data_IF_150615677874
#
_entry.id   IF_150615677874
#
_cell.length_a   1.000
_cell.length_b   1.000
_cell.length_c   1.000
_cell.angle_alpha   90.00
_cell.angle_beta   90.00
_cell.angle_gamma   90.00
#
_symmetry.space_group_name_H-M   'P 1'
#
loop_
_entity.id
_entity.type
_entity.pdbx_description
1 polymer ?
#
# COMPACT_ATOMS: atom_id res chain seq x y z
N UNK A 1 -29.55 -54.27 -53.08
CA UNK A 1 -29.47 -52.96 -53.10
C UNK A 1 -29.70 -52.24 -52.18
N UNK A 2 -29.06 -52.27 -50.76
CA UNK A 2 -29.47 -51.11 -49.85
C UNK A 2 -27.95 -50.33 -49.77
N UNK A 3 -29.39 -49.68 -49.35
CA UNK A 3 -28.27 -47.79 -49.07
C UNK A 3 -27.92 -47.34 -47.93
N UNK A 4 -27.19 -47.84 -47.57
CA UNK A 4 -26.98 -46.86 -45.85
C UNK A 4 -26.48 -45.69 -45.79
N UNK A 5 -27.20 -44.73 -45.44
CA UNK A 5 -27.57 -43.42 -45.11
C UNK A 5 -25.98 -43.66 -43.89
N UNK A 6 -25.08 -42.54 -43.95
CA UNK A 6 -24.65 -41.61 -43.16
C UNK A 6 -24.50 -40.65 -42.16
N UNK A 7 -25.54 -40.56 -40.82
CA UNK A 7 -25.70 -39.25 -40.06
C UNK A 7 -24.61 -39.06 -39.29
N UNK A 8 -24.10 -37.94 -39.80
CA UNK A 8 -23.25 -36.86 -39.39
C UNK A 8 -23.60 -36.30 -37.98
N UNK A 9 -23.53 -36.87 -36.70
CA UNK A 9 -24.25 -35.32 -35.68
C UNK A 9 -22.73 -34.37 -35.50
N UNK A 10 -23.12 -33.40 -36.20
CA UNK A 10 -22.23 -32.71 -36.09
C UNK A 10 -22.23 -31.68 -34.06
N UNK A 11 -21.55 -31.62 -33.40
CA UNK A 11 -21.55 -31.16 -31.76
C UNK A 11 -21.14 -30.04 -32.24
N UNK A 12 -21.94 -28.80 -31.75
CA UNK A 12 -21.76 -27.87 -31.51
C UNK A 12 -20.72 -27.08 -30.26
N UNK A 13 -19.65 -26.82 -30.37
CA UNK A 13 -19.34 -26.28 -29.35
C UNK A 13 -19.23 -24.75 -28.93
N UNK A 14 -19.44 -24.97 -27.67
CA UNK A 14 -20.44 -23.64 -27.04
C UNK A 14 -18.58 -22.74 -26.67
N UNK A 15 -18.43 -21.76 -27.05
CA UNK A 15 -17.13 -21.28 -26.86
C UNK A 15 -18.06 -20.35 -25.44
N UNK A 16 -17.09 -20.41 -23.88
CA UNK A 16 -17.35 -19.86 -23.00
C UNK A 16 -16.51 -18.84 -23.13
N UNK A 17 -17.09 -17.68 -23.69
CA UNK A 17 -15.94 -16.46 -23.57
C UNK A 17 -15.98 -15.83 -22.22
N UNK A 18 -15.12 -15.97 -21.57
CA UNK A 18 -14.68 -15.19 -20.07
C UNK A 18 -14.50 -14.02 -20.38
N UNK A 19 -15.67 -13.26 -19.89
CA UNK A 19 -15.69 -11.79 -19.48
C UNK A 19 -14.72 -11.32 -18.83
N UNK A 20 -13.59 -10.33 -19.15
CA UNK A 20 -12.65 -9.90 -19.30
C UNK A 20 -12.18 -8.89 -17.84
N UNK A 21 -13.62 -8.86 -17.03
CA UNK A 21 -13.82 -8.14 -15.77
C UNK A 21 -13.27 -8.77 -14.65
N UNK A 22 -13.30 -10.11 -14.52
CA UNK A 22 -12.71 -10.86 -13.47
C UNK A 22 -11.92 -10.54 -12.99
N UNK A 23 -11.20 -10.92 -13.78
CA UNK A 23 -9.06 -10.88 -13.11
C UNK A 23 -8.79 -9.71 -12.52
N UNK A 24 -9.28 -8.44 -12.89
CA UNK A 24 -9.15 -7.24 -12.75
C UNK A 24 -9.73 -6.76 -10.99
N UNK A 25 -11.11 -7.54 -10.98
CA UNK A 25 -11.38 -6.93 -10.01
C UNK A 25 -10.71 -7.69 -8.60
N UNK A 26 -10.23 -8.90 -8.84
CA UNK A 26 -9.32 -9.67 -8.07
C UNK A 26 -8.37 -8.81 -7.75
N UNK A 27 -7.40 -8.20 -8.68
CA UNK A 27 -6.29 -7.72 -8.03
C UNK A 27 -6.10 -6.53 -6.59
N UNK A 28 -5.92 -6.98 -5.68
CA UNK A 28 -5.09 -6.20 -4.80
C UNK A 28 -4.11 -5.41 -4.63
N UNK A 29 -3.65 -4.42 -3.44
CA UNK A 29 -2.52 -3.98 -2.98
C UNK A 29 -2.35 -4.13 -1.64
N UNK A 30 -1.06 -3.83 -1.21
CA UNK A 30 -1.17 -4.08 0.17
C UNK A 30 -1.01 -2.44 0.60
N UNK A 31 -1.95 -2.18 1.69
CA UNK A 31 -1.97 -1.15 2.47
C UNK A 31 -1.72 -0.79 3.83
N UNK A 32 -1.18 -0.15 4.26
CA UNK A 32 -0.77 0.88 5.48
C UNK A 32 -1.31 1.64 6.06
N UNK A 33 -1.51 2.29 7.20
CA UNK A 33 -1.46 3.38 7.57
C UNK A 33 -1.22 3.83 8.69
N UNK A 34 -0.38 4.53 8.59
CA UNK A 34 0.65 5.17 9.53
C UNK A 34 0.48 6.76 10.47
N UNK A 35 -0.39 6.53 11.50
CA UNK A 35 -0.90 8.18 12.16
C UNK A 35 0.32 8.61 12.68
N UNK A 36 -0.36 9.38 13.62
CA UNK A 36 0.67 10.70 14.35
C UNK A 36 1.89 9.48 15.34
N UNK A 37 0.94 8.78 15.87
CA UNK A 37 1.58 7.85 17.49
C UNK A 37 0.98 6.33 17.21
N UNK A 38 0.47 6.13 16.03
CA UNK A 38 0.50 4.16 15.94
C UNK A 38 -0.18 3.99 14.61
N UNK A 39 -0.01 2.71 14.25
CA UNK A 39 -0.75 2.30 12.86
C UNK A 39 -1.98 2.18 13.21
N UNK A 40 -2.78 2.91 12.43
CA UNK A 40 -4.39 2.90 12.33
C UNK A 40 -4.50 1.57 11.65
N UNK A 41 -4.25 1.49 10.45
CA UNK A 41 -4.79 0.24 9.54
C UNK A 41 -3.08 -0.66 9.34
N UNK A 42 -3.80 -1.99 8.62
CA UNK A 42 -2.68 -2.69 7.85
C UNK A 42 -1.56 -3.18 9.01
N UNK A 43 -0.38 -3.41 7.98
CA UNK A 43 -0.61 -4.08 6.59
C UNK A 43 -1.00 -5.13 6.15
N UNK A 44 -2.48 -4.73 5.29
CA UNK A 44 -3.13 -5.69 4.42
C UNK A 44 -3.77 -5.57 3.35
N UNK A 45 -4.08 -6.44 2.59
CA UNK A 45 -5.04 -6.34 1.16
C UNK A 45 -5.67 -6.14 0.77
N UNK A 46 -5.82 -5.05 0.37
CA UNK A 46 -7.04 -4.03 -0.12
C UNK A 46 -7.45 -4.64 -1.36
N UNK A 47 -8.61 -4.77 -1.88
CA UNK A 47 -9.17 -4.51 -3.59
C UNK A 47 -9.11 -3.32 -4.42
N UNK A 48 -8.76 -3.34 -5.29
CA UNK A 48 -8.58 -2.21 -6.37
C UNK A 48 -10.26 -1.91 -7.06
N UNK A 49 -10.65 -1.63 -6.11
CA UNK A 49 -12.38 -1.27 -6.21
C UNK A 49 -13.08 -0.05 -6.36
N UNK A 50 -13.41 0.51 -6.91
CA UNK A 50 -14.19 1.72 -6.81
C UNK A 50 -15.27 1.68 -5.74
N UNK A 51 -15.13 3.08 -4.87
CA UNK A 51 -15.85 2.94 -4.08
C UNK A 51 -16.79 4.30 -4.42
N UNK A 52 -17.25 4.57 -2.91
CA UNK A 52 -18.31 6.05 -2.84
C UNK A 52 -17.97 6.48 -1.55
N UNK A 53 -17.90 8.05 -1.31
CA UNK A 53 -17.81 8.87 0.14
C UNK A 53 -18.89 9.55 -0.03
N UNK A 54 -18.96 10.47 1.12
CA UNK A 54 -19.86 11.43 1.32
C UNK A 54 -19.25 12.46 1.77
N UNK A 55 -18.74 13.87 0.74
CA UNK A 55 -18.51 15.14 1.21
C UNK A 55 -19.16 16.28 1.15
N UNK A 56 -19.66 16.75 2.48
CA UNK A 56 -20.33 18.28 2.23
C UNK A 56 -21.68 17.41 2.15
N UNK A 57 -22.39 17.02 2.36
CA UNK A 57 -23.66 15.98 2.25
C UNK A 57 -23.60 15.72 0.88
N UNK A 58 -22.68 15.29 -0.15
CA UNK A 58 -22.60 15.05 -1.49
C UNK A 58 -21.80 13.84 -1.45
N UNK A 59 -22.53 12.44 -2.44
CA UNK A 59 -22.06 11.54 -2.69
C UNK A 59 -21.15 11.28 -4.15
N UNK A 60 -19.78 10.94 -3.49
CA UNK A 60 -18.79 11.40 -4.50
C UNK A 60 -18.29 9.98 -4.58
N UNK A 61 -18.28 9.12 -6.05
CA UNK A 61 -17.75 8.24 -6.79
C UNK A 61 -15.82 8.79 -7.16
N UNK A 62 -15.30 7.42 -5.76
CA UNK A 62 -14.32 7.59 -6.10
C UNK A 62 -13.30 6.20 -7.29
N UNK A 63 -12.82 6.13 -8.18
CA UNK A 63 -12.22 5.87 -9.02
C UNK A 63 -11.27 4.91 -8.81
N UNK A 64 -11.86 3.41 -9.22
CA UNK A 64 -10.99 1.96 -9.09
C UNK A 64 -9.50 2.32 -9.21
N UNK A 65 -8.74 1.87 -8.43
CA UNK A 65 -6.74 1.54 -7.87
C UNK A 65 -6.52 2.91 -8.21
N UNK A 66 -7.47 3.75 -7.06
CA UNK A 66 -6.72 5.25 -6.76
C UNK A 66 -6.49 5.15 -5.16
N UNK A 67 -5.25 5.68 -4.78
CA UNK A 67 -4.79 5.48 -3.38
C UNK A 67 -5.77 5.97 -2.46
N UNK A 68 -6.75 6.60 -3.11
CA UNK A 68 -8.07 7.28 -1.80
C UNK A 68 -8.88 6.03 -1.73
N UNK A 69 -9.18 5.39 -2.83
CA UNK A 69 -10.38 4.01 -2.87
C UNK A 69 -9.46 2.79 -2.27
N UNK A 70 -8.12 2.87 -2.27
CA UNK A 70 -8.19 1.33 -1.32
C UNK A 70 -8.14 1.89 -0.30
N UNK A 71 -7.88 3.27 0.35
CA UNK A 71 -7.73 3.99 2.03
C UNK A 71 -9.00 3.49 2.20
N UNK A 72 -10.21 3.93 1.32
CA UNK A 72 -11.59 3.84 1.85
C UNK A 72 -12.19 1.88 1.84
N UNK A 73 -10.81 1.65 1.13
CA UNK A 73 -11.19 -0.32 1.22
C UNK A 73 -10.42 -0.71 2.94
N UNK A 74 -9.84 0.42 3.77
CA UNK A 74 -8.96 0.06 4.76
C UNK A 74 -9.93 -0.53 5.93
N UNK A 75 -11.29 0.53 5.84
CA UNK A 75 -12.37 0.38 6.87
C UNK A 75 -11.66 1.16 8.27
N UNK A 76 -10.68 2.26 7.90
CA UNK A 76 -10.29 2.74 8.82
C UNK A 76 -11.01 4.09 8.32
N UNK A 77 -11.58 4.72 9.63
CA UNK A 77 -12.31 6.21 9.41
C UNK A 77 -11.64 7.18 8.53
N UNK A 78 -12.18 7.94 7.88
CA UNK A 78 -11.45 9.15 7.16
C UNK A 78 -12.36 10.19 6.78
N UNK A 79 -11.86 11.48 6.75
CA UNK A 79 -12.70 12.68 6.21
C UNK A 79 -12.23 13.01 5.18
N UNK A 80 -13.60 13.64 3.79
CA UNK A 80 -12.61 14.28 3.09
C UNK A 80 -12.77 16.07 3.11
N UNK A 81 -12.61 17.07 2.10
CA UNK A 81 -12.66 18.65 1.61
C UNK A 81 -12.74 18.05 0.28
N UNK A 82 -14.02 18.44 -0.65
CA UNK A 82 -13.81 18.54 -2.17
C UNK A 82 -13.72 19.91 -2.35
N UNK A 83 -12.37 20.35 -3.01
CA UNK A 83 -11.84 21.07 -3.66
C UNK A 83 -12.41 21.49 -5.03
N UNK A 84 -13.26 20.95 -5.89
CA UNK A 84 -13.85 21.00 -7.20
C UNK A 84 -15.39 20.52 -6.76
N UNK A 85 -15.35 19.98 -7.72
CA UNK A 85 -16.90 19.75 -7.99
C UNK A 85 -17.38 18.24 -7.91
N UNK A 86 -16.64 17.42 -7.27
CA UNK A 86 -16.95 15.90 -7.07
C UNK A 86 -18.76 15.61 -7.12
N UNK A 87 -18.79 14.28 -8.06
CA UNK A 87 -20.22 13.99 -8.15
C UNK A 87 -20.16 11.99 -8.45
N UNK A 88 -21.09 12.05 -8.70
CA UNK A 88 -21.16 10.25 -9.22
C UNK A 88 -20.26 9.75 -10.35
N UNK A 89 -19.50 10.84 -11.04
CA UNK A 89 -18.39 10.45 -11.62
C UNK A 89 -16.98 10.53 -11.19
N UNK A 90 -16.32 9.36 -11.23
CA UNK A 90 -15.15 9.37 -10.87
C UNK A 90 -13.81 10.22 -11.76
N UNK A 91 -14.45 10.74 -12.53
CA UNK A 91 -13.60 11.79 -13.28
C UNK A 91 -13.31 12.83 -12.29
N UNK A 92 -14.47 13.26 -11.47
CA UNK A 92 -15.09 14.54 -11.05
C UNK A 92 -14.28 14.16 -9.84
N UNK A 93 -13.41 13.31 -9.28
CA UNK A 93 -13.05 12.77 -7.73
C UNK A 93 -11.54 13.65 -7.67
N UNK A 94 -10.80 14.24 -8.44
CA UNK A 94 -9.20 14.22 -8.60
C UNK A 94 -8.89 15.28 -7.73
N UNK A 95 -10.25 16.40 -7.48
CA UNK A 95 -10.01 17.46 -5.71
C UNK A 95 -10.58 17.39 -4.71
N UNK A 96 -10.44 15.79 -4.73
CA UNK A 96 -10.96 15.07 -3.10
C UNK A 96 -9.47 14.97 -2.45
N UNK A 97 -9.51 15.61 -1.17
CA UNK A 97 -8.25 16.15 -0.02
C UNK A 97 -8.43 15.22 1.43
N UNK A 98 -7.68 14.61 1.65
CA UNK A 98 -7.90 13.75 2.62
C UNK A 98 -7.55 14.75 3.85
N UNK A 99 -8.31 14.84 4.84
CA UNK A 99 -8.28 15.90 6.11
C UNK A 99 -7.94 15.34 7.00
N UNK A 100 -8.45 14.13 7.42
CA UNK A 100 -8.36 13.24 8.79
C UNK A 100 -8.37 11.67 8.16
N UNK A 101 -7.54 10.89 9.08
CA UNK A 101 -7.62 9.50 8.95
C UNK A 101 -7.66 9.08 10.71
N UNK A 102 -8.82 8.41 10.81
CA UNK A 102 -8.57 7.97 11.92
C UNK A 102 -8.60 9.11 13.27
N UNK A 103 -8.12 9.45 14.37
CA UNK A 103 -7.83 10.37 15.39
C UNK A 103 -6.78 11.58 14.64
N UNK A 104 -6.37 11.22 13.78
CA UNK A 104 -5.48 12.41 13.38
C UNK A 104 -5.81 13.53 12.04
N UNK A 105 -5.98 14.89 12.29
CA UNK A 105 -6.84 15.66 11.31
C UNK A 105 -5.66 16.75 11.22
N UNK A 106 -5.87 17.02 9.69
CA UNK A 106 -4.91 18.32 9.28
C UNK A 106 -4.71 18.93 10.55
N UNK A 107 -3.16 20.31 10.68
CA UNK A 107 -2.82 21.06 11.17
C UNK A 107 -2.01 21.54 11.06
N UNK A 108 -1.90 22.91 10.19
CA UNK A 108 -0.83 23.41 9.89
C UNK A 108 -0.59 23.24 8.27
N UNK A 109 0.67 22.74 8.32
CA UNK A 109 1.10 22.51 7.41
C UNK A 109 1.53 20.71 7.13
N UNK A 110 0.93 20.17 8.16
CA UNK A 110 1.39 18.62 8.93
C UNK A 110 -0.43 18.26 8.16
N UNK A 111 -0.13 17.03 7.46
CA UNK A 111 -1.38 16.31 6.97
C UNK A 111 -1.11 14.66 6.55
N UNK A 112 -2.08 14.53 5.77
CA UNK A 112 -1.73 13.02 5.22
C UNK A 112 -1.62 13.17 3.58
N UNK A 113 -0.46 12.01 3.41
CA UNK A 113 0.27 12.22 2.25
C UNK A 113 0.48 10.27 1.76
N UNK A 114 0.28 9.88 0.74
CA UNK A 114 0.80 8.72 0.25
C UNK A 114 1.86 8.62 -0.43
N UNK A 115 2.63 7.82 -0.21
CA UNK A 115 2.92 6.74 -1.02
C UNK A 115 3.05 5.27 -1.90
N UNK A 116 3.23 5.29 -3.17
CA UNK A 116 3.11 3.84 -3.69
C UNK A 116 4.56 3.87 -3.92
N UNK A 117 4.53 2.29 -3.38
CA UNK A 117 6.11 1.69 -3.33
C UNK A 117 7.26 3.04 -2.84
N UNK A 118 7.74 3.41 -2.75
CA UNK A 118 8.67 4.41 -2.24
C UNK A 118 8.37 6.03 -2.88
N UNK A 119 8.10 6.33 -3.25
CA UNK A 119 7.57 7.88 -4.03
C UNK A 119 5.90 8.39 -3.75
N UNK A 120 6.69 9.27 -3.30
CA UNK A 120 5.23 10.21 -3.13
C UNK A 120 4.26 10.57 -4.28
N UNK A 121 2.97 10.51 -3.76
CA UNK A 121 2.36 10.89 -5.14
C UNK A 121 2.22 12.10 -5.36
N UNK A 122 2.34 12.76 -6.43
CA UNK A 122 2.63 14.21 -7.05
C UNK A 122 1.44 14.43 -7.20
N UNK A 123 0.62 13.20 -7.91
CA UNK A 123 -1.39 13.61 -7.80
C UNK A 123 -2.24 13.49 -6.74
N UNK A 124 -3.17 14.14 -6.96
CA UNK A 124 -4.53 14.50 -6.17
C UNK A 124 -5.30 12.32 -5.51
N UNK A 125 -5.40 11.89 -4.86
CA UNK A 125 -5.59 10.54 -4.05
C UNK A 125 -6.57 10.40 -5.06
N UNK A 126 -6.99 10.69 -5.37
CA UNK A 126 -8.69 9.92 -5.90
C UNK A 126 -8.44 10.19 -7.41
N UNK A 127 -7.18 11.36 -8.03
CA UNK A 127 -6.78 11.38 -9.52
C UNK A 127 -7.28 10.73 -10.61
N UNK A 128 -7.93 10.75 -11.34
CA UNK A 128 -8.12 9.60 -12.25
C UNK A 128 -7.20 9.53 -13.49
N UNK A 129 -6.36 10.60 -13.27
CA UNK A 129 -4.88 10.31 -13.50
C UNK A 129 -3.60 9.81 -13.79
N UNK A 130 -4.17 9.11 -11.94
CA UNK A 130 -3.27 8.44 -11.26
C UNK A 130 -2.29 8.89 -10.30
N UNK A 131 -1.50 8.37 -9.33
CA UNK A 131 -0.80 8.77 -8.40
C UNK A 131 0.62 9.72 -9.14
N UNK A 132 0.99 9.35 -10.08
CA UNK A 132 1.89 10.59 -10.28
C UNK A 132 1.27 11.35 -11.52
N UNK A 133 -0.37 12.09 -12.27
CA UNK A 133 -0.04 12.68 -13.04
C UNK A 133 -0.06 11.49 -14.67
N UNK A 134 0.29 10.50 -14.44
CA UNK A 134 1.03 9.49 -16.12
C UNK A 134 -0.35 8.95 -16.50
N UNK A 135 -1.57 9.02 -16.07
CA UNK A 135 -2.60 8.22 -16.25
C UNK A 135 -2.25 6.57 -15.81
N UNK A 136 -0.97 6.13 -15.07
CA UNK A 136 -0.85 5.23 -14.53
C UNK A 136 -1.55 5.10 -13.06
N UNK A 137 -2.40 4.08 -13.23
CA UNK A 137 -3.01 3.38 -11.54
C UNK A 137 -2.81 2.83 -10.97
N UNK A 138 -3.08 2.40 -9.50
CA UNK A 138 -2.30 1.48 -8.96
C UNK A 138 -2.85 -0.27 -9.35
N UNK A 139 -1.52 -0.80 -9.40
CA UNK A 139 -1.29 -2.26 -10.32
C UNK A 139 -1.14 -3.30 -8.80
N UNK A 140 -1.62 -4.95 -9.12
CA UNK A 140 -1.67 -5.55 -8.55
C UNK A 140 -0.11 -5.74 -7.42
N UNK A 141 -0.14 -5.98 -6.02
CA UNK A 141 0.65 -6.48 -4.97
C UNK A 141 1.61 -5.04 -5.01
N UNK A 142 0.98 -3.66 -5.44
CA UNK A 142 1.82 -2.49 -4.52
C UNK A 142 1.51 -2.34 -3.62
N UNK A 143 2.35 -1.77 -2.64
CA UNK A 143 2.47 -0.86 -1.59
C UNK A 143 1.90 0.42 -1.83
N UNK A 144 0.60 0.84 -0.55
CA UNK A 144 0.57 2.12 -0.78
C UNK A 144 0.76 2.12 0.61
N UNK A 145 1.52 3.68 1.08
CA UNK A 145 1.43 3.58 2.18
C UNK A 145 0.72 5.12 2.70
N UNK A 146 -0.46 5.32 3.52
CA UNK A 146 -0.70 6.25 4.00
C UNK A 146 -0.12 6.70 5.07
N UNK A 147 0.56 8.21 5.57
CA UNK A 147 1.19 8.09 6.37
C UNK A 147 0.88 10.02 7.13
N UNK A 148 0.89 10.31 8.39
CA UNK A 148 0.43 11.47 8.78
C UNK A 148 2.52 12.07 8.47
N UNK A 149 2.35 12.97 7.75
CA UNK A 149 3.37 13.79 7.14
C UNK A 149 3.61 14.89 8.45
N UNK A 150 4.99 15.10 8.98
CA UNK A 150 5.42 16.72 9.75
C UNK A 150 6.42 17.05 8.89
N UNK A 151 5.84 18.29 7.97
CA UNK A 151 6.60 18.95 7.44
C UNK A 151 7.89 19.63 7.99
N UNK A 152 9.37 19.59 7.25
CA UNK A 152 10.15 20.14 7.46
C UNK A 152 10.21 21.48 6.91
N UNK A 153 11.55 22.25 7.27
CA UNK A 153 11.84 23.51 6.67
C UNK A 153 11.88 23.51 5.13
N UNK A 154 12.10 22.47 4.73
CA UNK A 154 12.02 22.42 3.08
C UNK A 154 10.69 21.94 2.50
N UNK A 155 9.81 21.76 3.48
CA UNK A 155 8.58 21.51 2.95
C UNK A 155 8.29 19.89 2.24
N UNK A 156 9.20 18.69 3.13
CA UNK A 156 9.09 17.36 2.75
C UNK A 156 8.86 17.01 4.17
N UNK A 157 8.11 15.90 3.37
CA UNK A 157 8.07 14.82 4.59
C UNK A 157 9.00 13.70 5.44
N UNK A 158 8.85 13.40 6.62
CA UNK A 158 9.97 12.16 7.46
C UNK A 158 9.91 11.34 6.21
N UNK A 159 10.88 10.69 6.15
CA UNK A 159 11.77 9.92 5.24
C UNK A 159 10.82 8.21 5.97
N UNK A 160 10.79 7.53 4.86
CA UNK A 160 9.45 5.90 5.44
C UNK A 160 10.76 4.88 5.25
N UNK A 161 10.39 3.96 6.47
CA UNK A 161 11.88 3.28 6.13
C UNK A 161 11.17 1.75 5.40
N UNK A 162 11.94 1.00 4.75
CA UNK A 162 11.77 -0.43 4.39
C UNK A 162 13.07 -0.92 5.10
N UNK A 163 12.62 -2.33 5.62
CA UNK A 163 13.07 -3.36 5.67
C UNK A 163 13.94 -4.57 4.51
N UNK A 164 14.72 -4.69 4.88
CA UNK A 164 15.12 -6.20 3.87
C UNK A 164 15.87 -6.91 4.50
N UNK A 165 15.22 -8.26 5.06
CA UNK A 165 15.95 -9.32 4.99
C UNK A 165 17.15 -9.88 3.84
N UNK A 166 18.05 -10.53 4.45
CA UNK A 166 19.06 -11.28 3.28
C UNK A 166 18.46 -12.19 2.50
N UNK A 167 17.45 -12.92 3.66
CA UNK A 167 16.88 -14.36 3.04
C UNK A 167 15.25 -14.25 3.84
N UNK A 168 14.23 -14.41 3.33
CA UNK A 168 12.71 -14.90 3.80
C UNK A 168 12.73 -16.23 4.48
N UNK A 169 13.41 -17.00 5.11
CA UNK A 169 13.64 -18.16 5.63
C UNK A 169 15.00 -17.99 5.80
N UNK A 170 14.94 -18.84 7.93
CA UNK A 170 15.87 -19.01 8.24
C UNK A 170 15.49 -19.78 9.19
N UNK A 171 16.68 -20.66 9.56
CA UNK A 171 16.78 -21.74 10.34
C UNK A 171 16.62 -20.83 12.16
N UNK A 172 15.83 -21.78 13.55
CA UNK A 172 15.76 -21.58 14.61
C UNK A 172 17.07 -20.99 14.84
N UNK A 173 17.26 -20.26 15.60
CA UNK A 173 18.76 -19.92 16.31
C UNK A 173 19.80 -19.43 14.90
N UNK A 174 19.65 -19.30 13.87
CA UNK A 174 20.60 -18.88 12.89
C UNK A 174 20.61 -17.04 12.92
N UNK A 175 21.36 -16.56 12.45
CA UNK A 175 21.47 -15.27 12.44
C UNK A 175 21.00 -15.12 11.00
N UNK A 176 20.37 -13.63 10.89
CA UNK A 176 19.47 -13.23 10.28
C UNK A 176 20.14 -11.80 9.76
N UNK A 177 20.63 -11.79 9.06
CA UNK A 177 21.28 -10.58 8.21
C UNK A 177 20.05 -9.82 8.06
N UNK A 178 19.85 -8.39 7.99
CA UNK A 178 18.80 -7.36 7.68
C UNK A 178 19.73 -6.04 6.91
N UNK A 179 18.92 -5.54 6.19
CA UNK A 179 19.51 -3.94 5.95
C UNK A 179 18.08 -2.88 6.17
N UNK A 180 18.64 -1.95 6.77
CA UNK A 180 17.13 -0.69 6.23
C UNK A 180 17.58 0.17 6.01
N UNK A 181 16.87 1.19 4.73
CA UNK A 181 16.63 1.81 4.35
C UNK A 181 15.72 3.16 4.56
N UNK A 182 16.06 4.39 4.42
CA UNK A 182 14.99 5.11 4.51
C UNK A 182 14.67 6.47 3.74
N UNK A 183 13.66 6.33 2.73
CA UNK A 183 12.98 6.43 1.24
C UNK A 183 12.66 8.43 1.27
N UNK A 184 13.26 9.24 1.04
CA UNK A 184 12.46 10.57 1.08
C UNK A 184 11.19 10.38 -0.20
N UNK A 185 10.35 12.03 -0.44
CA UNK A 185 9.47 12.00 -1.04
C UNK A 185 9.18 11.70 -2.71
N UNK A 186 11.31 11.63 -3.04
CA UNK A 186 11.13 11.75 -4.39
C UNK A 186 11.25 9.92 -4.62
N UNK A 187 11.49 9.26 -3.39
CA UNK A 187 12.00 7.59 -3.27
C UNK A 187 13.35 7.76 -3.65
N UNK A 188 14.40 8.35 -2.94
CA UNK A 188 15.90 8.18 -3.02
C UNK A 188 15.79 7.83 -1.30
N UNK A 189 17.19 7.03 -1.37
CA UNK A 189 17.10 5.63 -0.24
C UNK A 189 18.32 6.33 0.16
N UNK A 190 18.36 6.10 1.56
CA UNK A 190 19.73 6.17 2.11
C UNK A 190 19.55 5.08 3.15
N UNK A 191 21.02 4.61 3.77
CA UNK A 191 21.14 3.68 4.98
C UNK A 191 20.87 4.60 6.36
N UNK A 192 20.23 3.64 7.32
CA UNK A 192 19.88 4.22 8.23
C UNK A 192 20.53 3.43 9.78
N UNK A 193 21.19 4.08 10.13
CA UNK A 193 21.79 3.80 11.42
C UNK A 193 21.26 4.00 12.46
N UNK A 194 21.16 3.11 13.35
CA UNK A 194 20.36 3.15 14.94
C UNK A 194 18.43 3.02 14.72
N UNK A 195 18.54 2.44 13.28
CA UNK A 195 16.83 2.05 13.02
C UNK A 195 16.70 0.50 14.48
N UNK A 196 15.99 0.37 14.94
CA UNK A 196 15.11 -1.19 15.44
C UNK A 196 14.84 -1.35 14.72
N UNK A 197 15.14 -2.59 14.37
CA UNK A 197 14.47 -4.21 13.84
C UNK A 197 14.11 -4.91 14.73
N UNK A 198 12.72 -5.52 14.23
CA UNK A 198 12.17 -6.63 15.33
C UNK A 198 11.90 -7.67 14.39
N UNK A 199 12.34 -8.55 15.04
CA UNK A 199 11.32 -10.52 14.04
C UNK A 199 10.94 -10.80 15.93
N UNK A 200 9.89 -11.27 15.88
CA UNK A 200 9.09 -11.61 17.21
C UNK A 200 9.74 -10.99 18.17
N UNK A 201 10.38 -11.66 19.20
CA UNK A 201 10.89 -11.14 20.61
C UNK A 201 12.43 -10.49 20.18
N UNK A 202 13.34 -11.22 19.14
CA UNK A 202 14.67 -10.67 18.76
C UNK A 202 14.48 -9.10 18.59
N UNK A 203 15.98 -8.42 18.64
CA UNK A 203 15.75 -7.00 18.12
C UNK A 203 16.98 -6.62 18.42
N UNK A 204 17.34 -5.82 16.90
CA UNK A 204 18.48 -5.09 16.99
C UNK A 204 18.75 -3.62 16.37
N UNK A 205 19.38 -3.36 17.07
CA UNK A 205 19.92 -1.47 16.44
C UNK A 205 20.82 -1.56 14.76
N UNK A 206 20.69 -0.92 14.12
CA UNK A 206 21.51 -0.72 12.41
C UNK A 206 22.63 -0.23 12.76
N UNK A 207 23.59 -1.00 12.58
CA UNK A 207 25.08 0.20 12.85
C UNK A 207 24.78 1.64 11.27
N UNK A 208 25.86 1.84 10.83
CA UNK A 208 26.25 3.05 10.20
C UNK A 208 26.15 2.96 8.69
N UNK A 209 26.48 1.70 8.18
CA UNK A 209 25.89 0.77 7.33
C UNK A 209 24.58 0.61 7.02
N UNK A 210 23.46 0.59 7.80
CA UNK A 210 21.83 -0.08 7.81
C UNK A 210 21.69 -0.84 8.03
N UNK A 211 22.66 -1.84 8.56
CA UNK A 211 22.89 -3.09 8.74
C UNK A 211 22.50 -3.95 9.81
N UNK A 212 21.48 -4.96 10.27
CA UNK A 212 21.70 -5.23 11.66
C UNK A 212 21.58 -6.77 11.42
N UNK A 213 22.06 -7.68 12.52
CA UNK A 213 22.08 -9.24 12.73
C UNK A 213 21.27 -9.57 13.65
N UNK A 214 19.69 -10.28 13.58
CA UNK A 214 18.97 -10.86 14.43
C UNK A 214 19.51 -12.70 14.37
N UNK A 215 19.04 -12.67 16.02
CA UNK A 215 18.90 -14.46 16.09
C UNK A 215 17.65 -14.72 15.46
N UNK A 216 17.40 -15.63 14.56
CA UNK A 216 16.55 -16.13 14.39
C UNK A 216 15.27 -16.79 15.39
N UNK A 217 14.15 -16.40 15.88
CA UNK A 217 13.41 -16.87 16.56
C UNK A 217 13.12 -19.07 16.51
N UNK A 218 12.41 -19.28 17.36
CA UNK A 218 11.98 -20.62 17.05
C UNK A 218 11.07 -20.60 15.70
N UNK A 219 10.28 -22.34 15.13
CA UNK A 219 10.26 -22.50 14.28
C UNK A 219 8.62 -21.59 14.47
N UNK A 220 8.10 -21.06 13.05
CA UNK A 220 7.30 -20.15 13.13
C UNK A 220 7.18 -19.18 11.72
N UNK A 221 6.37 -18.64 11.80
CA UNK A 221 6.07 -17.17 11.01
C UNK A 221 6.01 -15.98 11.47
N UNK A 222 6.78 -15.17 10.96
CA UNK A 222 7.54 -13.55 12.20
C UNK A 222 7.48 -12.86 10.78
N UNK A 223 6.72 -11.40 11.98
CA UNK A 223 6.88 -10.09 11.23
C UNK A 223 7.92 -9.64 11.36
N UNK A 224 8.77 -9.33 10.30
CA UNK A 224 10.22 -8.25 10.57
C UNK A 224 9.69 -6.88 9.94
N UNK A 225 10.19 -6.06 10.92
CA UNK A 225 9.99 -4.82 11.26
C UNK A 225 10.83 -3.70 11.47
N UNK A 226 11.28 -2.31 11.12
CA UNK A 226 12.08 -1.21 11.34
C UNK A 226 11.44 -0.67 11.69
N UNK A 227 11.81 0.57 12.55
CA UNK A 227 11.12 1.56 13.42
C UNK A 227 12.59 2.47 13.91
N UNK A 228 12.11 4.13 13.75
CA UNK A 228 13.53 4.97 13.74
C UNK A 228 12.40 5.98 14.52
N UNK A 229 12.35 6.88 15.66
CA UNK A 229 12.36 8.14 15.82
C UNK A 229 12.43 9.03 14.58
N UNK A 230 10.97 9.89 14.28
CA UNK A 230 11.30 10.83 13.58
C UNK A 230 11.24 9.97 11.89
N UNK A 231 10.74 8.87 11.93
CA UNK A 231 10.64 8.37 10.52
C UNK A 231 9.30 7.08 10.72
N UNK A 232 9.02 7.35 9.26
CA UNK A 232 7.59 6.78 9.31
C UNK A 232 8.07 4.80 9.17
N UNK A 233 7.44 4.04 10.11
CA UNK A 233 7.89 2.51 10.61
C UNK A 233 7.91 1.78 8.87
N UNK A 234 8.37 1.01 8.67
CA UNK A 234 8.53 0.37 7.52
C UNK A 234 7.25 -0.64 7.28
N UNK A 235 6.68 -1.01 6.14
CA UNK A 235 6.17 -2.06 6.38
C UNK A 235 6.37 -3.83 6.54
N UNK A 236 6.10 -4.50 7.01
CA UNK A 236 6.57 -5.76 7.59
C UNK A 236 6.99 -6.83 6.73
N UNK A 237 8.11 -7.26 6.73
CA UNK A 237 8.20 -8.42 5.94
C UNK A 237 7.55 -9.79 6.25
N UNK A 238 7.28 -10.75 5.82
CA UNK A 238 7.48 -12.13 6.04
C UNK A 238 8.64 -12.67 6.11
N UNK A 239 9.40 -13.57 7.60
CA UNK A 239 10.29 -13.83 7.95
C UNK A 239 9.72 -15.12 8.01
N UNK A 240 9.95 -16.75 7.53
CA UNK A 240 9.31 -18.04 7.71
C UNK A 240 10.76 -18.62 8.86
N UNK A 241 10.42 -19.29 9.63
CA UNK A 241 11.77 -20.05 10.71
C UNK A 241 11.28 -21.37 10.79
N UNK A 242 12.22 -22.27 10.20
CA UNK A 242 11.98 -23.86 10.58
C UNK A 242 12.62 -24.42 9.29
#
# INVERSE_FOLDING_TARGET
MRRLALLLAGVAGVAVAAAPGTAEARAKVHVMVVGKSAVLAGPERVALKARTARVGGKRCSIGRATPLSVLAGTGVSFSLKDYGACSSRARDAGSLYVRRIGPDRESGTDGWVYKVGRRAGSGGAADPAGSFGTGRKLRRDQHVLWFWCVKDAADSCQRTLEVKPARERAEPGAALQVTVRGYDDSGDGVRVEGALVRLGDAAALTGADGAATLTAPAAGSYRLQAEKPGMVVSFPVRVAVG
#
